data_IF_118488666827
#
_entry.id   IF_118488666827
#
_cell.length_a   1.000
_cell.length_b   1.000
_cell.length_c   1.000
_cell.angle_alpha   90.00
_cell.angle_beta   90.00
_cell.angle_gamma   90.00
#
_symmetry.space_group_name_H-M   'P 1'
#
loop_
_entity.id
_entity.type
_entity.pdbx_description
1 polymer ?
#
# COMPACT_ATOMS: atom_id res chain seq x y z
N UNK A 1 7.97 -18.21 -17.01
CA UNK A 1 7.42 -16.74 -17.36
C UNK A 1 7.12 -15.38 -16.10
N UNK A 2 7.26 -15.16 -15.51
CA UNK A 2 6.83 -13.98 -14.39
C UNK A 2 6.05 -13.45 -14.60
N UNK A 3 4.57 -14.00 -14.33
CA UNK A 3 3.75 -12.41 -14.96
C UNK A 3 3.35 -11.13 -14.86
N UNK A 4 3.21 -9.97 -15.48
CA UNK A 4 3.08 -9.08 -14.83
C UNK A 4 1.30 -8.52 -14.98
N UNK A 5 0.77 -7.40 -14.61
CA UNK A 5 -0.28 -6.83 -14.63
C UNK A 5 -0.52 -6.17 -16.46
N UNK A 6 -1.47 -6.61 -17.14
CA UNK A 6 -1.47 -5.48 -18.05
C UNK A 6 -1.67 -3.84 -18.15
N UNK A 7 -0.42 -3.52 -17.69
CA UNK A 7 -0.64 -2.29 -17.77
C UNK A 7 0.27 -1.42 -18.49
N UNK A 8 0.46 -0.35 -19.40
CA UNK A 8 1.35 0.27 -20.11
C UNK A 8 2.19 1.15 -19.20
N UNK A 9 3.47 0.52 -18.61
CA UNK A 9 4.57 0.72 -17.54
C UNK A 9 5.33 2.03 -17.95
N UNK A 10 5.16 2.33 -19.73
CA UNK A 10 6.05 3.31 -19.96
C UNK A 10 5.06 4.75 -19.95
N UNK A 11 3.72 3.98 -20.28
CA UNK A 11 2.50 5.34 -20.20
C UNK A 11 2.62 6.03 -18.57
N UNK A 12 2.54 5.01 -18.18
CA UNK A 12 2.44 5.24 -16.28
C UNK A 12 3.65 5.86 -15.78
N UNK A 13 4.98 5.89 -16.37
CA UNK A 13 6.68 6.23 -16.03
C UNK A 13 6.54 7.65 -16.78
N UNK A 14 6.17 7.92 -18.09
CA UNK A 14 5.38 8.93 -18.70
C UNK A 14 4.93 10.47 -17.85
N UNK A 15 3.65 9.61 -17.46
CA UNK A 15 2.45 10.19 -16.63
C UNK A 15 3.58 10.86 -15.03
N UNK A 16 4.31 9.44 -14.49
CA UNK A 16 5.20 9.64 -13.34
C UNK A 16 6.12 11.15 -13.17
N UNK A 17 6.64 11.31 -14.54
CA UNK A 17 7.69 12.60 -14.62
C UNK A 17 7.05 13.94 -14.69
N UNK A 18 5.57 13.26 -15.50
CA UNK A 18 5.11 14.69 -15.32
C UNK A 18 4.92 15.54 -13.82
N UNK A 19 4.06 14.60 -13.40
CA UNK A 19 3.59 14.50 -11.58
C UNK A 19 5.36 15.15 -10.96
N UNK A 20 6.25 14.31 -11.01
CA UNK A 20 7.57 14.54 -10.19
C UNK A 20 7.84 16.22 -10.16
N UNK A 21 7.55 16.93 -11.70
CA UNK A 21 8.09 18.06 -11.69
C UNK A 21 7.15 19.11 -11.51
N UNK A 22 5.76 18.54 -11.04
CA UNK A 22 4.77 19.37 -9.79
C UNK A 22 4.96 18.92 -8.36
N UNK A 23 5.65 17.88 -8.41
CA UNK A 23 6.03 17.52 -6.28
C UNK A 23 6.84 18.67 -6.28
N UNK A 24 8.24 18.89 -7.20
CA UNK A 24 9.32 19.79 -7.29
C UNK A 24 9.27 20.87 -7.28
N UNK A 25 7.94 21.35 -8.15
CA UNK A 25 8.15 22.76 -7.89
C UNK A 25 7.15 23.28 -6.82
N UNK A 26 6.40 22.24 -5.75
CA UNK A 26 5.76 22.50 -4.52
C UNK A 26 4.13 23.18 -5.36
N UNK A 27 3.66 22.29 -6.13
CA UNK A 27 2.11 22.63 -6.83
C UNK A 27 1.37 21.52 -5.60
N UNK A 28 0.20 21.90 -5.41
CA UNK A 28 -0.59 21.15 -5.02
C UNK A 28 -0.91 19.79 -5.82
N UNK A 29 -0.46 18.55 -5.18
CA UNK A 29 -0.62 16.93 -5.64
C UNK A 29 -1.79 16.71 -5.68
N UNK A 30 -2.77 16.84 -4.81
CA UNK A 30 -4.20 16.69 -4.26
C UNK A 30 -5.08 16.70 -4.97
N UNK A 31 -6.13 15.65 -5.44
CA UNK A 31 -7.41 15.77 -5.92
C UNK A 31 -8.12 17.59 -5.45
N UNK A 32 -8.76 18.23 -6.77
CA UNK A 32 -8.98 19.52 -6.37
C UNK A 32 -10.50 19.36 -5.45
N UNK A 33 -10.75 18.07 -5.50
CA UNK A 33 -12.65 17.74 -4.71
C UNK A 33 -12.09 18.11 -3.26
N UNK A 34 -11.11 17.83 -2.69
CA UNK A 34 -10.65 18.04 -1.04
C UNK A 34 -9.69 19.63 -0.95
N UNK A 35 -10.67 19.72 0.57
CA UNK A 35 -9.60 20.86 0.88
C UNK A 35 -8.07 20.94 1.20
N UNK A 36 -7.45 21.57 0.88
CA UNK A 36 -5.84 21.74 0.90
C UNK A 36 -5.66 21.46 2.49
N UNK A 37 -6.09 21.82 3.23
CA UNK A 37 -5.66 21.97 4.51
C UNK A 37 -6.54 20.72 5.51
N UNK A 38 -7.50 20.02 5.16
CA UNK A 38 -6.86 18.50 5.82
C UNK A 38 -6.36 17.84 5.73
N UNK A 39 -5.96 17.64 4.24
CA UNK A 39 -4.53 17.07 3.77
C UNK A 39 -3.65 16.97 4.23
N UNK A 40 -2.96 18.69 4.33
CA UNK A 40 -1.74 18.93 4.87
C UNK A 40 -1.74 18.76 6.61
N UNK A 41 -3.01 18.55 7.20
CA UNK A 41 -2.84 17.94 8.77
C UNK A 41 -2.73 17.00 8.92
N UNK A 42 -3.39 15.75 7.71
CA UNK A 42 -3.46 14.57 7.50
C UNK A 42 -2.10 14.17 7.14
N UNK A 43 -1.22 14.79 6.50
CA UNK A 43 0.26 14.50 5.96
C UNK A 43 0.78 14.54 7.23
N UNK A 44 0.35 15.47 7.72
CA UNK A 44 1.52 16.30 9.33
C UNK A 44 1.05 15.13 10.20
N UNK A 45 -0.11 14.66 10.70
CA UNK A 45 -0.42 13.50 11.59
C UNK A 45 0.00 12.33 11.29
N UNK A 46 0.09 11.69 9.75
CA UNK A 46 0.69 10.74 9.22
C UNK A 46 2.50 10.94 9.87
N UNK A 47 3.06 11.96 8.71
CA UNK A 47 4.25 12.23 9.15
C UNK A 47 4.71 11.86 11.24
N UNK A 48 4.00 12.36 11.80
CA UNK A 48 4.05 12.62 13.24
C UNK A 48 3.95 10.68 13.95
N UNK A 49 3.32 10.23 13.35
CA UNK A 49 2.79 8.74 13.30
C UNK A 49 3.95 8.09 12.67
N UNK A 50 4.74 8.18 12.20
CA UNK A 50 5.49 7.86 11.19
C UNK A 50 7.19 7.86 11.88
N UNK A 51 7.31 8.97 12.30
CA UNK A 51 8.29 9.84 13.16
C UNK A 51 8.30 9.39 14.66
N UNK A 52 6.86 9.07 15.62
CA UNK A 52 6.99 8.83 16.57
C UNK A 52 6.95 7.16 17.20
N UNK A 53 6.45 6.65 15.84
CA UNK A 53 6.64 5.60 15.72
C UNK A 53 8.06 4.88 15.08
N UNK A 54 9.09 5.18 15.72
CA UNK A 54 10.74 4.85 15.22
C UNK A 54 10.89 3.73 15.22
N UNK A 55 11.43 3.00 13.69
CA UNK A 55 11.64 1.72 14.14
C UNK A 55 12.76 0.92 15.28
N UNK A 56 12.14 0.51 15.75
CA UNK A 56 12.60 0.07 16.99
C UNK A 56 14.43 -0.65 17.01
N UNK A 57 14.68 -0.30 15.68
CA UNK A 57 16.25 -0.52 15.30
C UNK A 57 15.96 -2.45 15.16
N UNK A 58 15.06 -3.20 15.32
CA UNK A 58 15.35 -4.70 15.57
C UNK A 58 15.28 -5.01 14.04
N UNK A 59 14.87 -3.96 13.44
CA UNK A 59 14.64 -4.38 11.95
C UNK A 59 15.95 -4.32 10.92
N UNK A 60 16.37 -5.55 10.52
CA UNK A 60 17.71 -5.93 10.36
C UNK A 60 17.55 -5.61 8.24
N UNK A 61 16.23 -4.73 7.85
CA UNK A 61 16.16 -4.51 6.85
C UNK A 61 16.28 -5.33 5.42
N UNK A 62 15.98 -6.29 5.82
CA UNK A 62 16.71 -8.34 5.32
C UNK A 62 15.39 -8.11 3.74
N UNK A 63 14.60 -7.65 4.06
CA UNK A 63 13.65 -7.43 2.53
C UNK A 63 12.45 -8.68 2.36
N UNK A 64 12.70 -9.82 3.77
CA UNK A 64 11.82 -10.73 4.06
C UNK A 64 10.51 -10.50 3.54
N UNK A 65 10.16 -9.28 4.41
CA UNK A 65 8.57 -8.90 4.46
C UNK A 65 8.01 -8.66 2.71
N UNK A 66 8.88 -8.48 2.45
CA UNK A 66 8.53 -7.56 1.04
C UNK A 66 8.51 -8.83 0.07
N UNK A 67 9.21 -10.15 0.47
CA UNK A 67 9.25 -11.43 -0.17
C UNK A 67 7.40 -11.97 0.07
N UNK A 68 7.52 -12.12 1.41
CA UNK A 68 6.74 -12.84 1.90
C UNK A 68 4.95 -12.11 1.95
N UNK A 69 4.95 -10.89 1.66
CA UNK A 69 3.78 -10.14 2.01
C UNK A 69 3.24 -8.87 0.30
N UNK A 70 2.21 -9.04 0.04
CA UNK A 70 1.86 -8.30 -1.20
C UNK A 70 2.21 -6.68 -0.41
N UNK A 71 2.53 -5.65 -1.29
CA UNK A 71 2.21 -4.49 -1.15
C UNK A 71 1.19 -3.91 -1.03
N UNK A 72 0.81 -3.35 -0.23
CA UNK A 72 -0.31 -2.74 -0.14
C UNK A 72 -0.27 -1.10 0.72
N UNK A 73 -0.94 -0.23 0.32
CA UNK A 73 -1.02 1.03 1.15
C UNK A 73 -2.54 1.68 1.48
N UNK A 74 -2.90 2.98 2.04
CA UNK A 74 -3.89 3.39 2.35
C UNK A 74 -3.58 4.79 1.10
N UNK A 75 -4.65 5.28 1.00
CA UNK A 75 -4.52 6.71 0.38
C UNK A 75 -3.35 7.47 1.05
N UNK A 76 -3.39 8.01 2.02
CA UNK A 76 -2.87 8.88 2.56
C UNK A 76 -1.39 8.72 3.05
N UNK A 77 -0.53 6.95 2.83
CA UNK A 77 0.56 6.49 2.95
C UNK A 77 0.97 6.88 1.49
N UNK A 78 0.33 6.96 0.30
CA UNK A 78 0.57 6.33 -1.00
C UNK A 78 1.02 7.94 -0.97
N UNK A 79 -0.26 8.87 -0.88
CA UNK A 79 0.37 10.49 -0.79
C UNK A 79 1.62 10.74 -0.15
N UNK A 80 1.89 9.93 0.81
CA UNK A 80 3.41 10.15 1.83
C UNK A 80 4.65 9.91 1.14
N UNK A 81 4.03 8.47 0.37
CA UNK A 81 5.81 7.06 -0.19
C UNK A 81 5.59 8.39 -1.78
N UNK A 82 4.87 9.23 -2.78
CA UNK A 82 4.92 9.78 -3.87
C UNK A 82 6.11 11.02 -3.33
N UNK A 83 6.17 12.00 -2.50
CA UNK A 83 6.75 12.92 -2.47
C UNK A 83 8.62 12.00 -2.52
N UNK A 84 8.29 11.23 -1.63
CA UNK A 84 10.02 10.42 -1.73
C UNK A 84 10.34 10.09 -2.38
N UNK A 85 9.60 9.12 -3.48
CA UNK A 85 10.12 8.72 -4.47
C UNK A 85 10.84 9.51 -5.49
N UNK A 86 9.58 10.63 -6.00
CA UNK A 86 9.93 11.86 -6.42
C UNK A 86 11.16 13.48 -5.96
N UNK A 87 11.10 12.78 -4.94
CA UNK A 87 12.26 13.63 -4.25
C UNK A 87 13.74 13.26 -3.51
N UNK A 88 13.35 11.93 -3.24
CA UNK A 88 14.81 11.36 -2.78
C UNK A 88 15.15 10.68 -4.07
N UNK A 89 15.01 9.79 -4.74
CA UNK A 89 15.29 8.74 -5.68
C UNK A 89 15.73 9.72 -7.56
N UNK A 90 16.59 9.62 -7.49
CA UNK A 90 16.86 9.62 -9.12
C UNK A 90 16.51 9.00 -9.87
N UNK A 91 16.60 9.60 -11.23
CA UNK A 91 15.89 9.63 -12.17
C UNK A 91 15.08 7.93 -12.95
N UNK A 92 17.10 7.31 -13.19
CA UNK A 92 17.13 6.31 -13.51
C UNK A 92 16.37 4.87 -12.33
N UNK A 93 16.41 5.28 -10.44
CA UNK A 93 15.70 4.26 -9.97
C UNK A 93 14.59 4.36 -10.27
N UNK A 94 13.69 5.71 -10.48
CA UNK A 94 12.79 5.62 -11.10
C UNK A 94 11.86 5.49 -12.11
N UNK A 95 12.34 5.60 -12.71
CA UNK A 95 12.49 4.38 -14.40
C UNK A 95 12.34 2.89 -13.61
N UNK A 96 12.95 2.57 -13.12
CA UNK A 96 13.45 1.18 -12.98
C UNK A 96 12.43 0.53 -11.93
N UNK A 97 11.56 1.33 -11.05
CA UNK A 97 10.14 0.99 -10.50
C UNK A 97 9.52 0.67 -11.50
N UNK A 98 8.93 1.43 -12.16
CA UNK A 98 7.86 1.82 -13.49
C UNK A 98 8.04 0.71 -14.32
N UNK A 99 9.25 0.77 -15.00
CA UNK A 99 9.65 -0.37 -16.03
C UNK A 99 9.80 -1.38 -15.75
N UNK A 100 10.35 -2.35 -14.24
CA UNK A 100 10.63 -3.31 -14.25
C UNK A 100 10.05 -3.92 -13.11
N UNK A 101 9.92 -3.18 -12.21
CA UNK A 101 9.11 -3.49 -10.60
C UNK A 101 7.62 -3.40 -10.78
N UNK A 102 6.76 -2.89 -10.75
CA UNK A 102 5.82 -2.27 -10.74
C UNK A 102 4.58 -3.74 -11.55
N UNK A 103 3.90 -3.79 -11.06
CA UNK A 103 3.05 -5.01 -11.70
C UNK A 103 3.36 -6.39 -11.94
N UNK A 104 4.98 -6.77 -11.16
CA UNK A 104 4.96 -8.21 -11.50
C UNK A 104 4.54 -9.34 -10.54
N UNK A 105 3.76 -10.40 -11.19
CA UNK A 105 3.28 -11.07 -10.36
C UNK A 105 4.65 -12.47 -10.37
N UNK A 106 4.09 -13.16 -8.81
CA UNK A 106 4.51 -14.62 -8.50
C UNK A 106 3.88 -15.23 -9.24
N UNK A 107 4.53 -16.64 -9.06
CA UNK A 107 3.77 -18.23 -9.51
C UNK A 107 2.52 -18.27 -9.01
N UNK A 108 2.63 -17.91 -7.65
CA UNK A 108 1.19 -18.17 -7.10
C UNK A 108 0.07 -16.91 -6.98
N UNK A 109 0.64 -16.22 -8.03
CA UNK A 109 -0.51 -15.62 -8.36
C UNK A 109 -0.72 -14.06 -7.69
N UNK A 110 0.63 -13.48 -6.48
CA UNK A 110 0.54 -12.60 -5.57
C UNK A 110 1.15 -11.63 -6.35
N UNK A 111 1.19 -10.35 -5.96
CA UNK A 111 2.25 -9.19 -6.41
C UNK A 111 3.13 -9.28 -5.81
N UNK A 112 4.54 -8.98 -6.45
CA UNK A 112 5.92 -8.72 -5.86
C UNK A 112 6.34 -6.82 -5.33
N UNK A 113 6.32 -6.74 -4.01
CA UNK A 113 6.67 -5.52 -3.66
C UNK A 113 7.31 -5.16 -4.46
N UNK A 114 6.80 -3.73 -5.33
CA UNK A 114 7.75 -3.39 -6.16
C UNK A 114 8.76 -2.50 -5.61
N UNK A 115 8.85 -2.34 -4.18
CA UNK A 115 9.85 -1.76 -3.28
C UNK A 115 10.97 -3.13 -3.00
N UNK A 116 10.93 -3.94 -3.16
CA UNK A 116 12.17 -4.55 -2.76
C UNK A 116 13.33 -4.85 -4.18
N UNK A 117 14.55 -4.68 -3.10
CA UNK A 117 15.86 -4.23 -3.83
C UNK A 117 16.98 -5.00 -3.10
N UNK A 118 18.06 -5.42 -3.92
CA UNK A 118 18.68 -6.43 -3.15
C UNK A 118 19.44 -5.85 -1.71
N UNK A 119 19.63 -4.40 -1.29
CA UNK A 119 19.57 -4.05 0.06
C UNK A 119 18.35 -4.11 0.91
N UNK A 120 17.30 -4.39 0.45
CA UNK A 120 16.16 -4.64 1.43
C UNK A 120 15.20 -3.88 0.76
N UNK A 121 14.27 -2.99 1.64
CA UNK A 121 12.92 -2.64 1.20
C UNK A 121 13.51 -1.02 0.75
N UNK A 122 13.36 -0.34 -0.57
CA UNK A 122 13.68 1.02 -1.07
C UNK A 122 13.65 1.92 -0.27
N UNK A 123 11.53 2.17 -0.31
CA UNK A 123 10.74 2.91 1.09
C UNK A 123 11.02 2.17 2.27
N UNK A 124 12.31 1.69 3.00
CA UNK A 124 12.19 1.69 3.92
C UNK A 124 11.81 2.78 5.71
N UNK A 125 12.41 4.35 5.21
CA UNK A 125 11.87 5.47 5.58
C UNK A 125 10.40 5.92 5.99
N UNK A 126 9.68 5.80 4.36
CA UNK A 126 8.71 5.66 4.46
C UNK A 126 7.48 4.99 4.38
N UNK A 127 7.68 3.28 4.58
CA UNK A 127 6.84 2.32 4.39
C UNK A 127 5.48 2.10 5.12
N UNK A 128 4.27 1.48 4.45
CA UNK A 128 3.16 1.70 5.35
C UNK A 128 3.32 1.20 6.58
N UNK A 129 2.21 1.75 7.48
CA UNK A 129 1.90 1.33 8.66
C UNK A 129 1.85 -0.27 8.58
N UNK A 130 1.03 -1.05 7.59
CA UNK A 130 1.20 -2.24 7.66
C UNK A 130 2.58 -2.70 7.54
N UNK A 131 3.16 -2.58 6.52
CA UNK A 131 4.44 -3.41 6.55
C UNK A 131 5.46 -2.86 7.88
N UNK A 132 4.97 -1.34 8.54
CA UNK A 132 5.87 -1.38 10.09
C UNK A 132 5.17 -2.46 11.18
N UNK A 133 3.85 -2.79 10.94
CA UNK A 133 3.15 -3.65 12.18
C UNK A 133 3.04 -5.08 11.98
N UNK A 134 3.32 -5.64 10.64
CA UNK A 134 4.12 -6.66 10.36
C UNK A 134 5.47 -7.14 11.50
N UNK A 135 6.04 -5.70 12.08
CA UNK A 135 6.91 -6.15 12.38
C UNK A 135 7.09 -5.76 14.06
N UNK A 136 5.68 -5.96 14.47
CA UNK A 136 5.59 -5.04 16.29
C UNK A 136 4.72 -7.31 16.92
N UNK A 137 5.05 -8.16 15.69
CA UNK A 137 5.32 -9.48 16.50
C UNK A 137 7.02 -9.61 16.18
N UNK A 138 7.02 -10.23 16.77
CA UNK A 138 8.92 -10.33 17.01
C UNK A 138 8.82 -10.87 15.37
N UNK A 139 10.08 -9.74 15.18
CA UNK A 139 10.33 -9.67 13.57
C UNK A 139 10.67 -10.99 12.67
N UNK A 140 9.99 -10.98 11.67
CA UNK A 140 10.16 -11.33 10.73
C UNK A 140 11.71 -11.35 9.94
N UNK A 141 12.42 -10.63 9.89
CA UNK A 141 14.01 -10.65 9.83
C UNK A 141 15.06 -10.87 10.73
N UNK A 142 14.24 -11.45 11.82
CA UNK A 142 15.20 -11.79 12.71
C UNK A 142 15.10 -13.24 13.03
N UNK A 143 15.02 -14.66 12.31
CA UNK A 143 14.63 -15.62 12.29
C UNK A 143 15.00 -16.46 13.07
N UNK A 144 15.99 -15.93 13.75
CA UNK A 144 17.17 -17.21 14.50
C UNK A 144 16.70 -17.38 15.71
N UNK A 145 15.85 -17.26 16.36
CA UNK A 145 15.27 -17.76 17.32
C UNK A 145 13.68 -18.56 17.79
N UNK A 146 13.16 -19.02 16.69
CA UNK A 146 11.81 -19.91 17.16
C UNK A 146 11.71 -20.44 15.77
N UNK A 147 11.31 -21.76 15.97
CA UNK A 147 10.92 -23.00 15.50
C UNK A 147 9.13 -22.83 15.30
N UNK A 148 8.42 -22.54 13.89
CA UNK A 148 7.06 -22.12 14.16
C UNK A 148 6.92 -23.57 13.25
N UNK A 149 5.49 -23.99 13.35
CA UNK A 149 5.18 -25.42 12.61
C UNK A 149 3.90 -24.94 11.75
N UNK A 150 3.65 -23.60 11.94
CA UNK A 150 2.67 -23.27 10.35
C UNK A 150 2.49 -21.42 10.14
N UNK A 151 2.31 -20.86 8.95
CA UNK A 151 2.27 -19.70 9.30
C UNK A 151 1.04 -19.18 9.48
N UNK A 152 0.46 -20.01 10.27
CA UNK A 152 -0.86 -19.74 11.42
C UNK A 152 -0.35 -19.35 12.70
N UNK A 153 0.89 -19.66 13.41
CA UNK A 153 1.23 -19.64 14.67
C UNK A 153 2.39 -18.64 14.08
N UNK A 154 2.94 -17.99 12.84
CA UNK A 154 3.50 -17.57 11.96
C UNK A 154 2.54 -15.60 13.02
N UNK A 155 1.54 -15.66 12.92
CA UNK A 155 0.82 -14.27 12.55
C UNK A 155 0.11 -14.30 13.68
N UNK A 156 -0.28 -14.82 14.77
CA UNK A 156 -1.44 -14.96 15.73
C UNK A 156 -2.19 -14.29 14.33
N UNK A 157 -2.95 -15.13 13.16
CA UNK A 157 -3.49 -14.90 12.03
C UNK A 157 -4.94 -14.14 12.38
N UNK A 158 -5.84 -14.95 13.18
CA UNK A 158 -6.70 -14.42 13.70
C UNK A 158 -6.89 -12.81 14.49
N UNK A 159 -5.96 -12.64 15.11
CA UNK A 159 -5.88 -11.23 15.58
C UNK A 159 -5.25 -10.19 14.33
N UNK A 160 -4.59 -10.79 14.05
CA UNK A 160 -3.67 -9.27 12.78
C UNK A 160 -4.82 -9.74 11.22
N UNK A 161 -5.04 -10.51 11.18
CA UNK A 161 -6.10 -10.04 10.08
C UNK A 161 -7.64 -9.83 10.65
N UNK A 162 -7.87 -10.10 11.84
CA UNK A 162 -9.17 -9.30 12.84
C UNK A 162 -8.51 -7.94 12.59
N UNK A 163 -7.37 -7.41 12.68
CA UNK A 163 -6.92 -5.98 13.16
C UNK A 163 -6.68 -5.73 12.02
N UNK A 164 -6.25 -6.06 10.90
CA UNK A 164 -6.50 -5.97 9.10
C UNK A 164 -7.30 -6.17 8.30
N UNK A 165 -9.08 -6.55 8.78
CA UNK A 165 -10.13 -6.91 8.39
C UNK A 165 -11.16 -6.88 8.81
N UNK A 166 -11.14 -6.58 10.12
CA UNK A 166 -12.55 -6.38 11.18
C UNK A 166 -12.05 -5.10 12.10
N UNK A 167 -11.01 -4.74 12.52
CA UNK A 167 -10.39 -3.42 13.37
C UNK A 167 -9.43 -2.72 12.57
N UNK A 168 -10.03 -2.17 11.36
CA UNK A 168 -10.13 -0.58 10.92
C UNK A 168 -8.93 -0.36 11.70
N UNK A 169 -7.85 -0.23 10.86
CA UNK A 169 -7.12 0.68 10.57
C UNK A 169 -7.33 1.78 9.52
N UNK A 170 -8.34 1.84 9.61
CA UNK A 170 -9.50 2.93 8.93
C UNK A 170 -8.88 4.16 9.30
N UNK A 171 -8.65 4.97 8.36
CA UNK A 171 -8.01 6.49 9.56
C UNK A 171 -9.44 7.44 9.23
N UNK A 172 -9.53 7.73 10.24
CA UNK A 172 -11.11 8.57 10.69
C UNK A 172 -10.79 10.25 10.84
N UNK A 173 -11.33 10.62 10.38
CA UNK A 173 -11.14 12.16 10.21
C UNK A 173 -12.51 13.17 10.76
N UNK A 174 -12.69 14.35 11.54
CA UNK A 174 -13.69 14.96 11.50
C UNK A 174 -14.15 15.97 10.22
N UNK A 175 -14.85 15.81 10.02
CA UNK A 175 -15.39 16.48 9.40
C UNK A 175 -15.88 18.10 9.67
N UNK A 176 -16.59 18.77 8.78
CA UNK A 176 -17.30 20.64 9.97
C UNK A 176 -18.23 20.22 10.63
N UNK A 177 -18.85 19.15 10.64
CA UNK A 177 -19.49 18.85 11.96
C UNK A 177 -18.87 17.66 12.97
N UNK A 178 -17.59 17.79 13.13
CA UNK A 178 -17.21 16.95 13.71
C UNK A 178 -17.39 15.38 14.07
N UNK A 179 -17.88 14.97 12.54
CA UNK A 179 -18.65 13.67 11.99
C UNK A 179 -17.33 12.78 11.55
N UNK A 180 -17.14 11.82 12.63
CA UNK A 180 -16.02 10.99 12.22
C UNK A 180 -16.43 9.88 10.62
N UNK A 181 -15.59 10.57 9.25
CA UNK A 181 -15.23 9.73 8.40
C UNK A 181 -14.45 9.64 7.85
N UNK A 182 -14.52 7.99 8.02
CA UNK A 182 -13.53 7.13 6.96
C UNK A 182 -13.14 7.66 5.91
N UNK A 183 -11.54 8.47 5.99
CA UNK A 183 -10.44 8.07 4.60
C UNK A 183 -10.55 7.01 3.43
N UNK A 184 -11.36 7.38 2.61
CA UNK A 184 -11.31 6.42 1.84
C UNK A 184 -11.26 6.74 0.13
N UNK A 185 -11.05 6.18 -0.58
CA UNK A 185 -10.92 6.75 -2.28
C UNK A 185 -12.48 6.57 -2.69
N UNK A 186 -13.39 6.94 -3.20
CA UNK A 186 -14.62 6.15 -4.07
C UNK A 186 -14.13 6.19 -5.12
N UNK A 187 -14.85 4.75 -5.91
CA UNK A 187 -14.66 4.06 -7.09
C UNK A 187 -15.92 4.17 -7.34
N UNK A 188 -15.95 4.57 -8.75
CA UNK A 188 -17.65 4.79 -9.46
C UNK A 188 -17.20 4.03 -10.84
N UNK A 189 -17.58 2.61 -11.33
CA UNK A 189 -17.35 1.65 -12.45
C UNK A 189 -18.44 1.74 -12.63
N UNK A 190 -18.81 1.48 -14.47
CA UNK A 190 -19.68 1.31 -15.12
C UNK A 190 -20.39 -0.11 -15.11
N UNK A 191 -21.68 0.26 -14.14
CA UNK A 191 -22.54 -1.08 -14.18
C UNK A 191 -22.12 -1.72 -12.58
N UNK A 192 -21.25 -1.38 -11.77
CA UNK A 192 -21.30 -1.66 -10.42
C UNK A 192 -21.50 -0.57 -9.50
N UNK A 193 -22.21 -1.29 -8.32
CA UNK A 193 -22.48 -0.17 -7.03
C UNK A 193 -21.11 0.82 -6.91
N UNK A 194 -21.62 2.01 -6.53
CA UNK A 194 -20.13 2.92 -6.18
C UNK A 194 -19.57 2.02 -4.81
N UNK A 195 -18.16 1.93 -4.64
CA UNK A 195 -17.81 1.25 -3.45
C UNK A 195 -16.52 1.93 -3.05
N UNK A 196 -15.76 2.03 -1.90
CA UNK A 196 -14.69 2.53 -1.88
C UNK A 196 -13.72 1.79 -1.84
N UNK A 197 -12.31 1.97 -1.51
CA UNK A 197 -11.16 1.99 -1.38
C UNK A 197 -10.31 2.22 0.14
N UNK A 198 -9.93 1.41 0.76
CA UNK A 198 -9.28 1.57 1.67
C UNK A 198 -7.61 1.79 1.80
N UNK A 199 -7.51 -0.07 1.47
CA UNK A 199 -6.32 -0.14 0.83
C UNK A 199 -6.13 -0.63 -0.55
N UNK A 200 -5.15 -0.10 -1.45
CA UNK A 200 -5.02 -0.77 -2.77
C UNK A 200 -3.32 -0.93 -2.82
N UNK A 201 -2.78 -1.74 -3.62
CA UNK A 201 -1.80 -1.23 -4.48
C UNK A 201 -1.06 -0.55 -4.95
N UNK A 202 0.18 -0.25 -4.71
CA UNK A 202 0.45 1.26 -5.36
C UNK A 202 -0.09 1.42 -6.86
N UNK A 203 -0.29 0.72 -7.96
CA UNK A 203 -0.28 0.90 -9.06
C UNK A 203 -1.62 1.30 -9.53
N UNK A 204 -2.54 0.79 -8.74
CA UNK A 204 -3.91 1.47 -7.90
C UNK A 204 -4.47 2.96 -8.06
N UNK A 205 -3.29 3.28 -6.74
CA UNK A 205 -3.22 4.54 -6.44
C UNK A 205 -2.62 5.37 -7.78
N UNK A 206 -1.55 4.76 -8.23
CA UNK A 206 -1.37 5.72 -9.05
C UNK A 206 -2.77 5.97 -10.58
N UNK A 207 -3.12 4.76 -10.73
CA UNK A 207 -4.21 5.26 -11.81
C UNK A 207 -5.25 5.75 -11.57
N UNK A 208 -5.54 5.79 -10.23
CA UNK A 208 -6.99 6.74 -9.73
C UNK A 208 -6.18 8.10 -9.56
N UNK A 209 -4.72 8.66 -9.49
CA UNK A 209 -4.18 9.76 -9.36
C UNK A 209 -4.48 10.51 -10.71
N UNK A 210 -4.11 9.57 -11.69
CA UNK A 210 -3.86 9.63 -12.77
C UNK A 210 -5.27 9.85 -14.05
N UNK A 211 -6.55 9.77 -13.21
CA UNK A 211 -7.93 9.22 -13.66
C UNK A 211 -7.79 8.54 -14.68
N UNK A 212 -6.88 7.27 -14.66
CA UNK A 212 -7.59 6.24 -15.41
C UNK A 212 -8.22 5.19 -14.89
N UNK A 213 -9.45 5.74 -14.81
CA UNK A 213 -10.33 4.65 -14.13
C UNK A 213 -10.64 3.80 -14.93
N UNK A 214 -10.93 3.29 -15.87
CA UNK A 214 -11.18 2.29 -17.14
C UNK A 214 -9.75 1.43 -16.94
N UNK A 215 -8.94 1.74 -16.89
CA UNK A 215 -7.48 1.11 -16.73
C UNK A 215 -7.55 0.35 -15.15
N UNK A 216 -8.20 0.68 -13.94
CA UNK A 216 -8.44 0.81 -12.94
C UNK A 216 -9.44 -0.48 -12.75
N UNK A 217 -10.57 -0.08 -13.20
CA UNK A 217 -11.25 -1.00 -13.49
C UNK A 217 -11.24 -2.34 -13.87
N UNK A 218 -10.23 -2.44 -15.32
CA UNK A 218 -9.48 -3.28 -15.69
C UNK A 218 -8.79 -4.29 -14.41
N UNK A 219 -8.12 -3.74 -14.17
CA UNK A 219 -7.07 -4.02 -13.25
C UNK A 219 -7.74 -4.81 -11.77
N UNK A 220 -8.80 -4.33 -11.43
CA UNK A 220 -9.91 -4.55 -10.09
C UNK A 220 -11.07 -5.84 -10.93
N UNK A 221 -11.48 -5.87 -12.28
CA UNK A 221 -11.79 -7.23 -12.57
C UNK A 221 -11.05 -8.19 -13.06
N UNK A 222 -10.10 -8.16 -12.83
CA UNK A 222 -8.86 -9.29 -13.23
C UNK A 222 -8.89 -10.43 -12.61
N UNK A 223 -9.81 -11.43 -12.58
CA UNK A 223 -9.50 -12.30 -11.84
C UNK A 223 -8.54 -12.92 -10.88
N UNK A 224 -7.05 -12.12 -11.49
CA UNK A 224 -6.24 -12.60 -10.74
C UNK A 224 -5.14 -11.22 -9.62
N UNK A 225 -6.48 -10.58 -9.82
CA UNK A 225 -6.24 -9.46 -8.57
C UNK A 225 -6.78 -9.91 -7.36
N UNK A 226 -6.39 -11.15 -6.78
CA UNK A 226 -7.13 -11.66 -5.51
C UNK A 226 -6.59 -11.54 -4.41
N UNK A 227 -4.77 -10.62 -4.16
CA UNK A 227 -4.25 -10.91 -3.65
C UNK A 227 -4.04 -10.17 -2.18
N UNK A 228 -5.57 -9.85 -1.66
CA UNK A 228 -5.61 -8.88 -0.18
C UNK A 228 -7.23 -9.87 -0.02
N UNK A 229 -7.67 -10.13 -1.20
CA UNK A 229 -9.07 -10.99 -0.19
C UNK A 229 -9.23 -12.40 -0.49
N UNK A 230 -8.38 -12.73 -1.07
CA UNK A 230 -8.15 -14.86 -0.88
C UNK A 230 -7.37 -15.34 0.30
N UNK A 231 -6.60 -14.32 0.94
CA UNK A 231 -5.69 -14.61 1.73
C UNK A 231 -6.82 -14.81 2.99
N UNK A 232 -8.17 -14.52 3.05
CA UNK A 232 -9.48 -15.09 4.29
C UNK A 232 -9.82 -16.34 3.28
N UNK A 233 -9.76 -17.42 3.13
CA UNK A 233 -9.79 -18.72 2.92
C UNK A 233 -11.66 -18.80 3.56
N UNK A 234 -12.72 -18.58 2.68
CA UNK A 234 -14.10 -19.22 3.26
C UNK A 234 -13.82 -20.70 4.10
N UNK A 235 -13.74 -20.48 5.43
CA UNK A 235 -13.68 -21.85 5.86
C UNK A 235 -12.45 -21.72 7.03
N UNK A 236 -12.06 -21.18 7.89
CA UNK A 236 -11.35 -21.02 9.03
C UNK A 236 -11.65 -20.17 10.16
N UNK A 237 -12.01 -18.93 9.77
CA UNK A 237 -12.25 -18.24 11.15
C UNK A 237 -14.04 -18.69 11.46
N UNK A 238 -14.34 -20.18 12.85
CA UNK A 238 -15.25 -20.10 12.91
C UNK A 238 -15.35 -18.91 14.14
N UNK A 239 -16.46 -17.93 13.77
CA UNK A 239 -16.90 -16.80 14.71
C UNK A 239 -17.91 -17.99 15.75
N UNK A 240 -17.04 -17.52 16.69
CA UNK A 240 -17.31 -18.26 18.34
C UNK A 240 -18.35 -17.23 18.46
N UNK A 241 -19.75 -17.86 18.34
CA UNK A 241 -21.08 -16.93 18.88
C UNK A 241 -20.99 -16.66 20.20
N UNK A 242 -20.84 -15.07 20.66
CA UNK A 242 -21.38 -14.78 21.94
C UNK A 242 -22.82 -14.66 21.96
#
# INVERSE_FOLDING_TARGET
MAGRLPLDYSYLFYQWNEFTDKVRSGQNIFPQSWSSSLWQEKLHLLHNIITNHPDSGLCSRCGECCLDFPFACRPVEFFYILPYIALQWPKDRQQTLFLEQMGKIRDDGQNYCPFLEKGGCSIYPVRPLLCRRAICGEHICNKQNRDFDSLGDWCNADPVITQLTTMNLVYYYFDEQNQSIELNWPVELPGLKSFSLTVAPFEIWLLLLLDQRELCAGVLELKTFKPILQCLKPGTLSLGTA
#
